data_IF_033192827583
#
_entry.id   IF_033192827583
#
_cell.length_a   1.000
_cell.length_b   1.000
_cell.length_c   1.000
_cell.angle_alpha   90.00
_cell.angle_beta   90.00
_cell.angle_gamma   90.00
#
_symmetry.space_group_name_H-M   'P 1'
#
loop_
_entity.id
_entity.type
_entity.pdbx_description
1 polymer ?
#
# COMPACT_ATOMS: atom_id res chain seq x y z
N UNK A 1 -11.99 11.31 7.26
CA UNK A 1 -11.63 10.91 6.35
C UNK A 1 -10.44 9.97 6.19
N UNK A 2 -10.93 8.75 5.38
CA UNK A 2 -10.01 7.95 5.47
C UNK A 2 -9.01 7.22 3.88
N UNK A 3 -7.79 6.91 3.96
CA UNK A 3 -7.00 6.51 2.99
C UNK A 3 -6.95 4.84 2.87
N UNK A 4 -7.19 4.49 1.94
CA UNK A 4 -7.30 3.27 1.47
C UNK A 4 -5.78 3.25 0.68
N UNK A 5 -4.89 2.70 0.50
CA UNK A 5 -3.72 2.96 -0.19
C UNK A 5 -3.55 1.66 -0.50
N UNK A 6 -3.59 1.58 -1.93
CA UNK A 6 -3.10 0.18 -2.42
C UNK A 6 -1.79 -0.54 -2.78
N UNK A 7 -1.89 -1.91 -3.09
CA UNK A 7 -0.63 -2.94 -3.35
C UNK A 7 -0.19 -2.49 -4.89
N UNK A 8 1.37 -2.16 -5.41
CA UNK A 8 1.67 -1.80 -6.54
C UNK A 8 3.14 -1.80 -6.58
N UNK A 9 3.99 -2.61 -5.90
CA UNK A 9 5.89 -2.57 -5.65
C UNK A 9 5.84 -1.19 -5.20
N UNK A 10 7.07 -0.72 -6.52
CA UNK A 10 7.47 0.72 -6.77
C UNK A 10 6.79 1.92 -7.06
N UNK A 11 5.33 1.30 -7.68
CA UNK A 11 4.66 2.22 -7.83
C UNK A 11 3.96 3.06 -6.86
N UNK A 12 3.91 2.42 -5.37
CA UNK A 12 3.98 3.16 -4.21
C UNK A 12 4.17 4.54 -3.78
N UNK A 13 5.31 5.04 -4.83
CA UNK A 13 6.04 5.97 -4.57
C UNK A 13 5.13 7.07 -5.07
N UNK A 14 3.72 7.15 -6.21
CA UNK A 14 2.52 7.86 -6.01
C UNK A 14 1.72 8.31 -5.23
N UNK A 15 1.48 7.21 -4.09
CA UNK A 15 1.05 7.43 -2.53
C UNK A 15 1.49 9.02 -2.12
N UNK A 16 2.83 9.28 -2.32
CA UNK A 16 3.24 10.23 -1.59
C UNK A 16 3.21 11.67 -1.97
N UNK A 17 2.65 11.82 -3.55
CA UNK A 17 2.18 12.84 -4.05
C UNK A 17 0.88 13.21 -3.66
N UNK A 18 -0.18 12.03 -3.48
CA UNK A 18 -1.59 12.06 -3.24
C UNK A 18 -1.38 12.63 -1.60
N UNK A 19 -0.63 12.00 -0.93
CA UNK A 19 -0.97 12.72 0.38
C UNK A 19 -0.45 13.74 0.98
N UNK A 20 0.82 14.27 0.20
CA UNK A 20 1.36 15.68 0.33
C UNK A 20 -0.07 17.15 -1.05
N UNK A 21 -0.70 16.29 -1.94
CA UNK A 21 -1.84 17.43 -2.46
C UNK A 21 -2.88 17.11 -1.38
N UNK A 22 -3.57 15.98 -0.69
CA UNK A 22 -4.63 16.06 0.03
C UNK A 22 -4.33 16.92 1.73
N UNK A 23 -2.85 16.68 2.19
CA UNK A 23 -2.78 17.80 3.26
C UNK A 23 -3.06 19.31 2.44
N UNK A 24 -2.04 19.65 1.40
CA UNK A 24 -1.62 20.85 1.10
C UNK A 24 -3.37 21.81 0.91
N UNK A 25 -3.86 20.77 0.90
CA UNK A 25 -5.98 21.07 0.25
C UNK A 25 -6.89 20.84 1.61
N UNK A 26 -6.11 21.15 2.99
CA UNK A 26 -6.53 20.41 3.75
C UNK A 26 -7.71 19.66 3.94
N UNK A 27 -7.26 18.53 3.54
CA UNK A 27 -8.21 17.39 3.70
C UNK A 27 -7.57 16.74 4.85
N UNK A 28 -8.94 16.34 5.84
CA UNK A 28 -8.68 15.37 6.84
C UNK A 28 -8.53 14.34 7.62
N UNK A 29 -7.30 13.83 7.06
CA UNK A 29 -6.62 12.28 7.27
C UNK A 29 -6.75 11.77 8.52
N UNK A 30 -7.93 10.61 8.92
CA UNK A 30 -7.54 10.45 10.57
C UNK A 30 -7.81 8.72 10.43
N UNK A 31 -7.71 7.95 9.52
CA UNK A 31 -7.69 6.57 9.00
C UNK A 31 -6.52 6.43 8.40
N UNK A 32 -5.65 5.46 8.05
CA UNK A 32 -5.02 4.68 6.96
C UNK A 32 -5.05 3.18 6.70
N UNK A 33 -5.21 3.05 5.97
CA UNK A 33 -5.38 1.24 5.51
C UNK A 33 -4.17 1.38 4.40
N UNK A 34 -3.28 0.39 4.23
CA UNK A 34 -2.67 0.15 3.32
C UNK A 34 -2.20 -1.42 3.01
N UNK A 35 -2.26 -1.86 2.16
CA UNK A 35 -1.31 -3.18 1.19
C UNK A 35 -0.37 -3.24 0.46
N UNK A 36 0.74 -3.72 0.83
CA UNK A 36 1.80 -3.54 0.18
C UNK A 36 2.54 -2.45 0.26
N UNK A 37 3.05 -2.23 -0.70
CA UNK A 37 3.85 -0.88 -1.09
C UNK A 37 2.89 0.39 -0.68
N UNK A 38 1.43 0.24 -0.36
CA UNK A 38 0.36 1.39 0.35
C UNK A 38 0.34 0.84 2.07
N UNK A 39 0.76 -0.41 2.54
CA UNK A 39 1.31 -0.86 3.66
C UNK A 39 2.38 0.50 4.27
N UNK A 40 3.38 0.16 3.53
CA UNK A 40 4.53 1.06 3.78
C UNK A 40 4.36 2.38 3.67
N UNK A 41 4.09 2.86 2.85
CA UNK A 41 4.22 4.35 3.11
C UNK A 41 2.56 4.90 4.30
N UNK A 42 2.11 4.00 4.28
CA UNK A 42 0.92 4.00 4.83
C UNK A 42 0.93 4.34 6.94
N UNK A 43 2.45 3.41 7.13
CA UNK A 43 2.39 3.15 8.32
C UNK A 43 3.37 4.06 8.72
N UNK A 44 4.55 5.23 7.77
CA UNK A 44 4.72 6.10 7.94
C UNK A 44 3.43 7.56 8.10
N UNK A 45 3.35 7.62 7.60
CA UNK A 45 1.90 8.71 7.65
C UNK A 45 1.59 8.67 8.70
N UNK A 46 0.68 7.38 8.87
CA UNK A 46 0.24 7.17 10.26
C UNK A 46 1.31 7.36 11.64
N UNK A 47 1.95 7.46 11.58
CA UNK A 47 3.01 7.59 12.36
C UNK A 47 3.29 8.70 12.96
N UNK A 48 3.19 9.78 11.95
CA UNK A 48 2.95 11.01 12.19
C UNK A 48 4.23 12.02 10.87
N UNK A 49 4.80 11.48 10.07
CA UNK A 49 5.50 11.58 9.09
C UNK A 49 5.24 12.28 8.53
N UNK A 50 5.33 13.44 8.30
CA UNK A 50 4.74 14.57 7.72
C UNK A 50 4.85 14.56 5.40
N UNK A 51 4.51 14.36 4.66
CA UNK A 51 4.65 14.13 3.29
C UNK A 51 5.77 15.05 2.60
N UNK A 52 6.42 15.64 3.09
CA UNK A 52 7.46 16.57 2.89
C UNK A 52 8.76 15.52 3.43
N UNK A 53 8.91 15.31 4.74
CA UNK A 53 9.36 13.91 5.36
C UNK A 53 9.53 12.65 4.23
N UNK A 54 8.20 12.31 3.93
CA UNK A 54 7.96 11.19 2.99
C UNK A 54 8.86 11.29 1.50
N UNK A 55 8.68 12.36 1.42
CA UNK A 55 9.54 12.65 0.04
C UNK A 55 11.12 12.35 0.35
N UNK A 56 11.31 12.84 1.12
CA UNK A 56 12.56 12.79 1.46
C UNK A 56 13.06 12.03 1.54
N UNK A 57 12.56 11.14 2.24
CA UNK A 57 12.61 9.49 2.86
C UNK A 57 12.97 8.72 1.29
N UNK A 58 12.08 9.26 0.41
CA UNK A 58 12.01 8.55 -0.57
C UNK A 58 13.14 8.57 -1.81
N UNK A 59 13.63 9.89 -1.16
CA UNK A 59 14.86 10.19 -2.40
C UNK A 59 16.09 9.38 -1.78
N UNK A 60 16.12 9.44 -0.24
CA UNK A 60 17.27 8.23 -0.45
C UNK A 60 17.25 7.20 -0.09
N UNK A 61 16.00 6.71 0.06
CA UNK A 61 15.75 4.96 -0.30
C UNK A 61 16.03 4.19 -1.25
N UNK A 62 17.27 3.61 -1.65
CA UNK A 62 18.03 2.31 -2.28
C UNK A 62 16.87 1.04 -2.24
N UNK A 63 17.33 0.37 -3.48
CA UNK A 63 16.14 -0.61 -3.44
C UNK A 63 16.92 -1.58 -2.29
N UNK A 64 18.29 -1.90 -2.21
CA UNK A 64 18.58 -2.86 -1.52
C UNK A 64 18.54 -2.34 0.71
N UNK A 65 17.94 -1.20 0.46
CA UNK A 65 17.33 -0.94 2.23
C UNK A 65 16.34 -1.65 2.23
N UNK A 66 15.62 -2.15 1.51
CA UNK A 66 14.35 -3.07 1.87
C UNK A 66 14.55 -4.37 1.60
N UNK A 67 14.74 -4.84 0.99
CA UNK A 67 15.11 -5.89 0.21
C UNK A 67 16.44 -7.11 1.03
N UNK A 68 16.49 -7.89 1.86
CA UNK A 68 17.35 -8.51 2.01
C UNK A 68 17.36 -10.02 1.55
N UNK A 69 18.05 -10.16 0.25
CA UNK A 69 18.55 -11.57 -0.44
C UNK A 69 19.17 -12.67 0.90
N UNK A 70 18.28 -13.72 0.51
CA UNK A 70 18.86 -14.47 1.42
C UNK A 70 19.37 -15.95 -0.17
N UNK A 71 20.56 -16.36 0.33
CA UNK A 71 21.41 -17.63 -0.22
C UNK A 71 20.36 -18.86 0.35
N UNK A 72 19.08 -19.25 0.20
CA UNK A 72 18.20 -20.30 0.33
C UNK A 72 18.06 -20.81 -0.71
N UNK A 73 18.18 -21.85 -0.81
CA UNK A 73 17.56 -23.23 -2.05
C UNK A 73 16.40 -22.79 -2.82
N UNK A 74 15.74 -21.76 -2.07
CA UNK A 74 14.32 -21.48 -2.13
C UNK A 74 14.08 -19.77 -3.41
N UNK A 75 15.41 -19.64 -2.97
CA UNK A 75 15.75 -17.80 -3.66
C UNK A 75 14.26 -16.95 -3.06
N UNK A 76 14.09 -17.19 -1.98
CA UNK A 76 12.87 -15.96 -1.10
C UNK A 76 14.01 -14.63 -0.52
N UNK A 77 13.20 -13.90 -0.35
CA UNK A 77 13.66 -12.66 0.59
C UNK A 77 12.82 -12.69 1.77
N UNK A 78 13.58 -12.42 2.73
CA UNK A 78 13.52 -12.71 4.32
C UNK A 78 12.62 -11.76 4.37
N UNK A 79 12.46 -10.34 4.25
CA UNK A 79 11.81 -9.00 4.46
C UNK A 79 12.11 -8.59 6.08
N UNK A 80 13.42 -9.09 6.57
CA UNK A 80 13.54 -8.15 7.70
C UNK A 80 14.40 -6.68 7.57
N UNK A 81 14.81 -6.61 6.67
CA UNK A 81 15.08 -5.31 6.68
C UNK A 81 14.12 -3.93 6.14
N UNK A 82 13.25 -4.58 5.60
CA UNK A 82 11.77 -4.12 5.82
C UNK A 82 11.23 -3.95 6.89
N UNK A 83 11.00 -4.95 7.81
CA UNK A 83 10.66 -4.98 9.56
C UNK A 83 11.10 -3.86 9.98
N UNK A 84 12.42 -4.01 9.65
CA UNK A 84 13.38 -2.86 10.64
C UNK A 84 13.56 -1.72 10.45
N UNK A 85 13.38 -1.29 8.93
CA UNK A 85 13.24 -0.01 8.45
C UNK A 85 12.02 0.87 9.07
N UNK A 86 11.07 0.25 8.88
CA UNK A 86 9.66 0.46 9.24
C UNK A 86 9.55 0.42 10.94
N UNK A 87 10.44 -0.34 11.47
CA UNK A 87 10.13 -0.20 13.11
C UNK A 87 11.04 1.00 13.71
N UNK A 88 12.28 1.58 12.74
CA UNK A 88 12.97 2.30 12.94
C UNK A 88 12.67 3.49 13.20
N UNK A 89 11.95 4.05 11.53
CA UNK A 89 11.02 4.67 10.97
C UNK A 89 9.69 5.65 11.78
N UNK A 90 8.95 4.64 12.51
CA UNK A 90 8.04 4.21 13.38
C UNK A 90 8.35 4.99 14.99
N UNK A 91 9.89 4.90 15.14
CA UNK A 91 10.60 5.42 16.41
C UNK A 91 10.10 3.86 17.71
N UNK A 92 10.06 2.86 16.72
CA UNK A 92 9.92 1.50 17.68
C UNK A 92 7.87 1.58 18.43
N UNK A 93 7.34 2.71 18.12
CA UNK A 93 6.35 2.43 18.27
C UNK A 93 5.33 1.48 17.74
N UNK A 94 4.34 0.53 18.76
CA UNK A 94 3.33 0.01 17.79
C UNK A 94 2.17 0.86 17.68
N UNK A 95 1.21 0.02 16.45
CA UNK A 95 0.69 0.46 15.67
C UNK A 95 -0.72 1.29 16.15
N UNK A 96 -1.07 0.68 17.55
CA UNK A 96 -2.05 1.13 18.21
C UNK A 96 -1.30 2.63 18.74
N UNK A 97 -0.49 3.43 19.32
CA UNK A 97 0.28 4.28 19.60
C UNK A 97 0.13 5.33 18.38
N UNK A 98 -0.11 5.12 16.95
CA UNK A 98 0.11 6.22 16.18
C UNK A 98 -0.81 7.07 16.37
N UNK A 99 -0.62 8.15 16.14
CA UNK A 99 -1.57 9.47 15.82
C UNK A 99 -2.73 9.56 14.71
N UNK A 100 -2.47 8.78 13.96
CA UNK A 100 -3.36 8.31 12.94
C UNK A 100 -3.67 6.64 12.67
N UNK A 101 -5.08 6.26 13.08
CA UNK A 101 -5.58 5.36 12.87
C UNK A 101 -5.02 4.32 11.88
N UNK A 102 -4.51 3.35 12.17
CA UNK A 102 -4.06 2.31 10.79
C UNK A 102 -3.85 1.03 10.79
N UNK A 103 -4.30 0.55 9.76
CA UNK A 103 -4.12 -0.93 9.31
C UNK A 103 -3.01 -1.67 8.26
N UNK A 104 -2.15 -2.37 8.45
CA UNK A 104 -1.62 -3.41 7.38
C UNK A 104 -2.60 -4.69 7.00
N UNK A 105 -2.61 -4.58 5.87
CA UNK A 105 -3.60 -5.77 5.49
C UNK A 105 -2.85 -6.84 4.72
N UNK A 106 -2.89 -7.88 5.30
CA UNK A 106 -2.46 -9.12 4.86
C UNK A 106 -3.36 -10.01 4.59
N UNK A 107 -2.99 -11.67 4.27
CA UNK A 107 -4.08 -12.51 3.42
C UNK A 107 -3.32 -13.69 4.23
N UNK A 108 -4.68 -14.19 5.21
CA UNK A 108 -4.07 -15.49 6.01
C UNK A 108 -3.86 -16.68 4.67
N UNK A 109 -2.24 -17.02 4.76
CA UNK A 109 -2.32 -17.98 3.95
C UNK A 109 -2.90 -19.59 4.03
N UNK A 110 -3.24 -19.53 4.91
CA UNK A 110 -4.46 -21.28 5.33
C UNK A 110 -5.78 -20.85 4.22
N UNK A 111 -6.46 -19.97 4.86
CA UNK A 111 -7.68 -19.58 4.56
C UNK A 111 -8.04 -18.31 3.80
N UNK A 112 -7.15 -18.04 2.93
CA UNK A 112 -7.21 -16.85 1.62
C UNK A 112 -8.29 -15.74 2.60
N UNK A 113 -8.35 -15.62 3.55
CA UNK A 113 -8.93 -14.42 4.15
C UNK A 113 -7.71 -13.20 4.18
N UNK A 114 -8.69 -11.78 4.17
CA UNK A 114 -7.94 -10.59 4.57
C UNK A 114 -7.99 -10.41 5.99
N UNK A 115 -7.00 -10.00 6.44
CA UNK A 115 -6.70 -9.62 8.14
C UNK A 115 -5.97 -8.59 8.39
N UNK A 116 -6.74 -7.86 9.12
CA UNK A 116 -6.02 -5.64 8.74
C UNK A 116 -5.58 -6.21 10.37
N UNK A 117 -4.03 -5.46 10.48
CA UNK A 117 -3.06 -5.78 11.74
C UNK A 117 -3.56 -4.16 11.96
N UNK A 118 -4.25 -3.84 13.14
CA UNK A 118 -4.16 -2.51 13.59
C UNK A 118 -3.39 -2.20 15.31
N UNK A 119 -2.92 -3.26 15.74
CA UNK A 119 -2.04 -3.30 16.88
C UNK A 119 -0.82 -4.28 16.77
N UNK A 120 -0.06 -3.98 17.45
CA UNK A 120 0.84 -4.57 17.63
C UNK A 120 2.46 -4.07 16.92
N UNK A 121 3.34 -4.53 16.64
CA UNK A 121 4.57 -4.78 15.93
C UNK A 121 4.09 -3.97 14.20
N UNK A 122 4.60 -2.78 13.87
CA UNK A 122 4.23 -2.02 12.45
C UNK A 122 5.31 -2.74 11.55
N UNK A 123 6.37 -3.13 11.92
CA UNK A 123 7.40 -3.65 11.04
C UNK A 123 7.10 -4.88 11.31
N UNK A 124 6.62 -5.69 11.57
CA UNK A 124 6.23 -7.22 10.73
C UNK A 124 4.97 -7.08 10.05
N UNK A 125 3.95 -6.63 10.80
CA UNK A 125 2.57 -5.64 9.90
C UNK A 125 2.63 -5.60 8.83
N UNK A 126 3.37 -4.68 8.39
CA UNK A 126 4.00 -4.33 6.72
C UNK A 126 4.93 -5.42 6.43
N UNK A 127 5.55 -5.64 6.99
CA UNK A 127 6.37 -7.14 6.64
C UNK A 127 5.38 -8.45 5.64
N UNK A 128 4.04 -8.59 6.92
CA UNK A 128 3.65 -9.67 6.47
C UNK A 128 2.57 -8.86 5.14
N UNK A 129 2.22 -7.72 5.47
CA UNK A 129 1.50 -6.96 3.82
C UNK A 129 1.80 -6.98 2.64
N UNK A 130 3.35 -7.07 2.69
CA UNK A 130 4.14 -6.91 1.62
C UNK A 130 5.08 -8.48 1.32
N UNK A 131 4.19 -9.48 1.58
CA UNK A 131 4.97 -10.32 1.61
C UNK A 131 4.27 -11.61 0.20
N UNK A 132 4.65 -11.26 -1.02
CA UNK A 132 4.71 -11.64 -2.03
C UNK A 132 4.89 -12.66 -2.30
N UNK A 133 4.14 -13.78 -2.29
CA UNK A 133 4.65 -15.07 -2.44
C UNK A 133 5.61 -15.28 -3.66
N UNK A 134 6.78 -16.32 -3.31
CA UNK A 134 7.42 -17.24 -3.96
C UNK A 134 8.51 -15.97 -4.52
N UNK A 135 8.37 -14.51 -3.90
CA UNK A 135 9.55 -13.26 -3.87
C UNK A 135 10.03 -13.35 -2.25
N UNK A 136 8.73 -13.34 -1.27
CA UNK A 136 9.32 -13.19 0.14
C UNK A 136 8.75 -14.08 0.65
N UNK A 137 9.76 -14.75 2.14
CA UNK A 137 8.76 -15.41 2.97
C UNK A 137 8.05 -15.25 3.38
N UNK A 138 6.87 -16.32 3.33
CA UNK A 138 5.59 -15.65 4.24
C UNK A 138 5.88 -15.49 5.95
N UNK A 139 5.17 -14.36 6.22
CA UNK A 139 5.37 -14.15 8.01
C UNK A 139 4.60 -14.97 8.92
N UNK A 140 5.13 -15.31 9.75
CA UNK A 140 4.54 -16.30 10.97
C UNK A 140 4.15 -15.43 12.32
N UNK A 141 2.91 -15.20 13.02
CA UNK A 141 2.26 -14.17 13.48
C UNK A 141 1.11 -14.86 14.15
N UNK A 142 2.00 -15.31 15.19
CA UNK A 142 1.28 -16.40 16.09
C UNK A 142 1.30 -17.42 16.09
N UNK A 143 0.35 -18.43 15.73
CA UNK A 143 -0.20 -19.75 15.15
C UNK A 143 -0.31 -19.73 13.46
N UNK A 144 -0.34 -18.45 12.76
CA UNK A 144 -0.72 -17.98 11.31
C UNK A 144 0.25 -17.40 10.45
N UNK A 145 0.31 -18.38 9.43
CA UNK A 145 1.02 -17.03 8.30
C UNK A 145 0.30 -16.54 7.42
N UNK A 146 1.01 -15.47 7.09
CA UNK A 146 0.58 -13.95 6.30
C UNK A 146 1.56 -14.26 5.07
N UNK A 147 0.52 -14.22 4.05
CA UNK A 147 1.04 -13.52 2.57
C UNK A 147 0.55 -11.80 2.34
N UNK A 148 1.08 -11.38 1.24
CA UNK A 148 0.96 -9.92 0.76
C UNK A 148 -0.68 -9.73 0.89
N UNK A 149 -1.30 -9.32 1.27
CA UNK A 149 -2.51 -8.40 1.00
C UNK A 149 -3.00 -8.06 -0.16
N UNK A 150 -2.76 -8.12 -1.30
CA UNK A 150 -3.08 -8.04 -2.45
C UNK A 150 -3.75 -9.28 -3.06
N UNK A 151 -3.34 -10.40 -2.68
CA UNK A 151 -4.18 -11.58 -2.72
C UNK A 151 -5.82 -11.38 -2.27
N UNK A 152 -6.12 -10.68 -1.28
CA UNK A 152 -7.31 -10.51 -0.91
C UNK A 152 -7.84 -9.26 -0.70
N UNK A 153 -7.08 -8.01 0.17
CA UNK A 153 -7.53 -6.71 -0.46
C UNK A 153 -6.49 -5.85 -1.01
N UNK A 154 -6.46 -6.06 -2.24
CA UNK A 154 -5.08 -4.91 -3.12
C UNK A 154 -5.78 -3.77 -2.97
N UNK A 155 -6.82 -2.95 -2.54
CA UNK A 155 -6.99 -1.72 -2.05
C UNK A 155 -7.81 -1.65 -0.89
N UNK A 156 -7.61 -1.54 0.10
CA UNK A 156 -7.99 -2.08 1.48
C UNK A 156 -9.07 -0.95 2.13
N UNK A 157 -10.07 -0.40 1.05
CA UNK A 157 -11.25 0.05 1.51
C UNK A 157 -12.18 -1.09 2.51
N UNK A 158 -12.54 -1.71 2.37
CA UNK A 158 -13.19 -2.85 3.49
C UNK A 158 -12.93 -2.41 5.02
N UNK A 159 -11.28 -2.42 5.06
CA UNK A 159 -10.79 -2.56 6.07
C UNK A 159 -10.54 -1.03 6.81
N UNK A 160 -10.62 0.29 5.83
CA UNK A 160 -10.86 1.66 6.25
C UNK A 160 -11.93 1.50 7.17
N UNK A 161 -13.88 1.00 6.07
CA UNK A 161 -14.64 1.26 6.94
C UNK A 161 -15.10 0.49 8.28
N UNK A 162 -14.16 -0.81 8.28
CA UNK A 162 -14.15 -1.60 9.76
C UNK A 162 -13.18 -0.41 11.21
N UNK A 163 -12.44 -0.36 10.66
CA UNK A 163 -12.05 1.14 11.44
C UNK A 163 -13.00 2.37 11.79
N UNK A 164 -13.74 2.18 11.50
CA UNK A 164 -14.73 3.56 11.40
C UNK A 164 -15.07 4.52 10.46
N UNK A 165 -14.15 4.75 9.32
CA UNK A 165 -14.39 5.39 8.21
C UNK A 165 -15.57 5.74 7.98
N UNK A 166 -16.40 6.59 7.37
CA UNK A 166 -17.46 7.41 6.95
C UNK A 166 -17.09 7.67 5.47
N UNK A 167 -16.21 7.96 5.32
CA UNK A 167 -15.11 8.66 3.85
C UNK A 167 -14.60 7.96 3.53
N UNK A 168 -14.48 7.29 2.58
CA UNK A 168 -12.94 6.44 2.19
C UNK A 168 -12.51 7.26 0.83
N UNK A 169 -10.87 7.34 0.39
CA UNK A 169 -10.56 7.97 -0.66
C UNK A 169 -9.37 6.61 -0.72
N UNK A 170 -10.03 5.80 -2.12
CA UNK A 170 -8.96 4.46 -2.23
C UNK A 170 -8.20 5.18 -3.43
N UNK A 171 -7.07 4.77 -2.87
CA UNK A 171 -5.73 4.69 -4.17
C UNK A 171 -5.56 3.60 -5.03
N UNK A 172 -5.62 3.44 -6.15
CA UNK A 172 -5.21 2.04 -6.76
C UNK A 172 -4.13 2.65 -7.91
N UNK A 173 -3.16 2.03 -7.28
CA UNK A 173 -2.24 2.03 -7.78
C UNK A 173 -1.57 0.21 -8.78
N UNK A 174 -3.05 -0.77 -9.17
CA UNK A 174 -2.91 -2.39 -9.05
C UNK A 174 -2.39 -2.22 -10.44
N UNK A 175 -1.56 -3.00 -10.90
CA UNK A 175 -1.10 -3.80 -12.24
C UNK A 175 -2.72 -3.91 -12.69
N UNK A 176 -2.95 -3.96 -14.20
CA UNK A 176 -4.05 -5.08 -14.93
C UNK A 176 -3.38 -6.11 -15.71
N UNK A 177 -4.36 -7.15 -16.22
CA UNK A 177 -4.22 -7.71 -16.87
C UNK A 177 -3.73 -7.24 -18.18
N UNK A 178 -3.09 -7.92 -18.77
CA UNK A 178 -2.14 -7.25 -20.17
C UNK A 178 -2.42 -8.33 -21.27
N UNK A 179 -2.53 -7.12 -22.93
CA UNK A 179 -2.53 -8.20 -23.75
C UNK A 179 -1.06 -8.60 -24.32
N UNK A 180 -0.30 -7.91 -23.71
CA UNK A 180 1.49 -8.34 -23.79
C UNK A 180 2.08 -8.51 -22.62
N UNK A 181 1.68 -9.82 -22.33
CA UNK A 181 2.33 -10.23 -21.37
C UNK A 181 4.27 -10.85 -21.90
N UNK A 182 5.02 -10.55 -21.10
CA UNK A 182 6.57 -11.05 -21.04
C UNK A 182 6.48 -12.37 -20.75
N UNK A 183 7.57 -13.16 -21.62
CA UNK A 183 7.85 -14.37 -21.67
C UNK A 183 8.40 -14.95 -20.19
N UNK A 184 8.02 -15.85 -19.65
CA UNK A 184 8.67 -16.21 -18.74
C UNK A 184 7.83 -16.17 -17.47
N UNK A 185 8.34 -17.37 -16.68
CA UNK A 185 7.82 -17.74 -15.40
C UNK A 185 6.89 -16.30 -14.45
N UNK A 186 7.68 -15.90 -14.39
CA UNK A 186 7.28 -14.28 -13.60
C UNK A 186 6.23 -13.70 -13.96
N UNK A 187 6.37 -13.31 -15.57
CA UNK A 187 5.48 -12.79 -16.17
C UNK A 187 4.10 -13.65 -16.26
N UNK A 188 4.01 -14.72 -16.48
CA UNK A 188 3.09 -15.30 -16.28
C UNK A 188 2.10 -15.49 -15.12
N UNK A 189 2.89 -15.45 -14.03
CA UNK A 189 2.61 -15.65 -12.32
C UNK A 189 1.87 -14.31 -12.13
N UNK A 190 2.74 -13.04 -12.32
CA UNK A 190 2.28 -11.79 -12.48
C UNK A 190 0.81 -11.59 -13.27
N UNK A 191 0.79 -11.75 -14.50
CA UNK A 191 0.06 -12.00 -15.23
C UNK A 191 -1.63 -12.84 -14.58
N UNK A 192 -1.27 -13.77 -13.80
CA UNK A 192 -2.44 -14.85 -13.16
C UNK A 192 -3.13 -14.56 -12.07
N UNK A 193 -2.09 -13.04 -11.59
CA UNK A 193 -2.79 -13.05 -10.24
C UNK A 193 -3.33 -11.57 -10.55
N UNK A 194 -2.87 -10.91 -11.32
CA UNK A 194 -3.66 -9.83 -12.12
C UNK A 194 -5.14 -10.30 -12.61
N UNK A 195 -4.99 -11.26 -13.16
CA UNK A 195 -6.53 -11.70 -13.52
C UNK A 195 -7.31 -12.09 -12.99
N UNK A 196 -6.52 -12.89 -11.74
CA UNK A 196 -7.20 -13.43 -10.51
C UNK A 196 -7.91 -11.99 -9.06
N UNK A 197 -6.77 -11.16 -9.41
CA UNK A 197 -7.51 -9.65 -8.58
C UNK A 197 -8.39 -9.11 -9.05
N UNK A 198 -9.16 -9.18 -10.27
CA UNK A 198 -9.77 -8.03 -11.21
C UNK A 198 -11.21 -7.87 -9.81
N UNK A 199 -12.15 -9.07 -9.76
CA UNK A 199 -13.13 -9.23 -9.06
C UNK A 199 -13.16 -8.38 -8.12
N UNK A 200 -12.09 -8.98 -6.97
CA UNK A 200 -12.03 -8.30 -5.81
C UNK A 200 -11.39 -6.93 -5.75
N UNK A 201 -10.82 -6.60 -6.70
CA UNK A 201 -10.59 -5.14 -6.61
C UNK A 201 -11.24 -4.24 -7.42
N UNK A 202 -12.48 -4.89 -8.11
CA UNK A 202 -13.63 -3.61 -8.41
C UNK A 202 -14.40 -3.98 -7.06
N UNK A 203 -14.85 -5.14 -6.40
CA UNK A 203 -15.33 -4.91 -5.35
C UNK A 203 -14.77 -3.88 -3.97
N UNK A 204 -13.86 -3.85 -3.98
CA UNK A 204 -13.18 -2.80 -3.24
C UNK A 204 -13.14 -1.40 -3.32
N UNK A 205 -12.83 -1.45 -4.37
CA UNK A 205 -12.94 0.03 -5.32
C UNK A 205 -14.64 0.53 -5.61
N UNK A 206 -15.63 -0.18 -5.30
CA UNK A 206 -16.84 -0.03 -5.28
C UNK A 206 -17.00 0.71 -4.34
N UNK A 207 -16.96 0.43 -2.61
CA UNK A 207 -17.31 0.99 -1.24
C UNK A 207 -16.36 1.94 -1.34
N UNK A 208 -15.80 2.57 -2.25
CA UNK A 208 -15.09 3.70 -1.92
C UNK A 208 -15.96 4.99 -2.34
N UNK A 209 -15.55 6.19 -1.61
CA UNK A 209 -16.44 7.29 -1.73
C UNK A 209 -15.55 8.04 -3.06
N UNK A 210 -14.44 8.48 -2.92
CA UNK A 210 -13.69 8.47 -4.02
C UNK A 210 -12.19 7.50 -4.77
N UNK A 211 -12.31 7.23 -5.86
CA UNK A 211 -10.99 6.40 -6.04
C UNK A 211 -9.90 7.64 -6.56
N UNK A 212 -8.92 7.81 -6.70
CA UNK A 212 -7.84 8.33 -7.51
C UNK A 212 -7.06 7.13 -7.48
N UNK A 213 -7.02 7.13 -9.06
CA UNK A 213 -5.55 6.04 -9.96
C UNK A 213 -5.00 6.82 -10.88
N UNK A 214 -3.59 6.94 -10.54
CA UNK A 214 -2.44 7.65 -10.82
C UNK A 214 -1.79 6.88 -11.80
N UNK A 215 -1.73 7.54 -13.27
CA UNK A 215 -0.83 6.81 -14.53
C UNK A 215 0.49 6.22 -14.36
N UNK A 216 0.35 5.13 -13.48
CA UNK A 216 1.58 4.66 -12.86
C UNK A 216 1.78 3.57 -13.79
N UNK A 217 0.82 3.03 -14.81
CA UNK A 217 0.83 1.56 -15.32
C UNK A 217 2.38 0.91 -16.08
N UNK A 218 2.68 2.43 -16.56
CA UNK A 218 3.78 2.17 -17.62
C UNK A 218 5.21 2.22 -17.04
N UNK A 219 4.89 2.51 -15.64
CA UNK A 219 6.34 2.26 -14.46
C UNK A 219 7.04 0.79 -13.91
N UNK A 220 6.27 -0.05 -14.79
CA UNK A 220 6.69 -1.03 -14.31
C UNK A 220 6.61 -1.57 -12.48
N UNK A 221 6.61 -2.67 -12.33
CA UNK A 221 6.89 -3.45 -10.56
C UNK A 221 8.26 -3.33 -10.35
N UNK A 222 9.09 -3.12 -10.96
CA UNK A 222 10.65 -3.30 -10.23
C UNK A 222 11.53 -1.89 -10.52
N UNK A 223 11.06 -1.74 -12.21
CA UNK A 223 11.98 -0.48 -12.68
C UNK A 223 11.16 1.44 -12.09
N UNK A 224 10.32 1.35 -11.77
CA UNK A 224 9.48 2.28 -11.03
C UNK A 224 11.08 2.66 -10.27
N UNK A 225 11.51 2.28 -8.85
CA UNK A 225 12.48 3.03 -8.21
C UNK A 225 13.75 3.98 -8.55
N UNK A 226 13.88 3.78 -9.87
CA UNK A 226 14.49 4.12 -10.92
C UNK A 226 13.90 5.81 -10.98
N UNK A 227 12.58 5.83 -11.18
CA UNK A 227 11.32 6.87 -11.57
C UNK A 227 10.64 7.13 -10.32
N UNK A 228 11.11 7.11 -9.25
CA UNK A 228 10.48 8.25 -8.29
C UNK A 228 9.90 8.90 -8.13
N UNK A 229 10.32 10.31 -8.80
CA UNK A 229 10.23 11.62 -8.75
C UNK A 229 9.28 11.57 -9.92
N UNK A 230 8.95 11.05 -10.90
CA UNK A 230 7.91 10.69 -11.86
C UNK A 230 6.78 10.04 -11.09
N UNK A 231 6.44 9.18 -10.48
CA UNK A 231 5.56 8.49 -9.91
C UNK A 231 5.04 9.04 -8.87
N UNK A 232 5.64 10.11 -8.10
CA UNK A 232 5.27 11.16 -7.16
C UNK A 232 4.56 12.17 -7.60
N UNK A 233 5.13 12.69 -8.86
CA UNK A 233 4.58 13.56 -9.72
C UNK A 233 3.30 13.38 -10.05
N UNK A 234 2.84 11.98 -11.05
CA UNK A 234 2.00 11.32 -11.29
C UNK A 234 1.18 11.24 -10.12
N UNK A 235 0.96 11.18 -9.24
CA UNK A 235 0.38 11.04 -7.60
C UNK A 235 0.20 12.52 -7.55
N UNK A 236 0.37 13.22 -7.50
CA UNK A 236 0.30 14.45 -7.09
C UNK A 236 -0.97 15.39 -8.16
N UNK A 237 -0.46 14.44 -9.59
CA UNK A 237 -1.42 15.19 -10.72
C UNK A 237 -3.05 14.24 -10.41
N UNK A 238 -2.81 13.37 -10.06
CA UNK A 238 -4.21 12.56 -9.74
C UNK A 238 -4.89 13.10 -8.80
N UNK A 239 -4.04 13.08 -7.47
CA UNK A 239 -4.93 13.95 -6.76
C UNK A 239 -5.17 15.26 -6.79
N UNK A 240 -4.75 16.23 -7.69
CA UNK A 240 -5.27 17.79 -7.75
C UNK A 240 -6.58 17.27 -8.87
N UNK A 241 -6.62 16.75 -9.80
CA UNK A 241 -7.46 16.00 -10.56
C UNK A 241 -8.71 15.39 -9.96
N UNK A 242 -8.84 15.13 -8.82
CA UNK A 242 -9.68 14.24 -8.05
C UNK A 242 -10.62 15.46 -6.71
N UNK A 243 -9.46 16.29 -6.61
CA UNK A 243 -9.71 17.56 -5.50
C UNK A 243 -11.47 18.05 -5.75
N UNK A 244 -11.45 18.51 -6.82
CA UNK A 244 -13.12 19.26 -7.12
C UNK A 244 -14.06 17.98 -6.52
N UNK A 245 -14.18 16.51 -6.99
CA UNK A 245 -14.99 15.42 -6.25
C UNK A 245 -14.91 15.59 -5.41
N UNK A 246 -13.48 14.99 -4.25
CA UNK A 246 -13.42 14.64 -3.11
C UNK A 246 -14.47 15.62 -2.07
N UNK A 247 -13.98 17.63 -2.60
CA UNK A 247 -14.27 18.23 -1.89
C UNK A 247 -15.76 18.64 -2.00
N UNK A 248 -16.59 18.23 -3.40
CA UNK A 248 -17.73 18.47 -3.54
C UNK A 248 -18.57 17.35 -2.51
N UNK A 249 -18.18 15.64 -2.70
CA UNK A 249 -18.56 15.01 -1.99
C UNK A 249 -18.31 15.10 -0.34
N UNK A 250 -17.30 15.71 -0.06
CA UNK A 250 -16.73 16.20 1.63
C UNK A 250 -18.07 17.08 1.90
N UNK A 251 -18.51 18.20 1.56
CA UNK A 251 -19.25 19.23 1.32
C UNK A 251 -20.54 18.53 2.02
N UNK A 252 -21.23 17.59 1.11
CA UNK A 252 -22.37 16.44 1.29
C UNK A 252 -22.63 15.79 2.28
N UNK A 253 -21.32 15.13 2.49
CA UNK A 253 -21.31 14.77 3.99
C UNK A 253 -21.60 15.48 5.31
N UNK A 254 -21.54 16.83 5.39
CA UNK A 254 -21.21 17.64 6.28
C UNK A 254 -23.27 18.12 7.09
N UNK A 255 -23.82 17.68 6.32
CA UNK A 255 -25.19 17.68 6.15
C UNK A 255 -26.07 16.53 6.73
#
# INVERSE_FOLDING_TARGET
>A
VALALGGGASKGFAHIGIVKVLKENGIPVKVVTGTSAGSIVGSLLASGMSPDRLELEAEILGKTDLVDLTLSTSGFIKGEKLQNYINRKVGGRQIQQFPIKFAAVATDFETGKAVAFNQGNAGQAVRASAAIPNVFQPVIIGRHKYVDGGLSQPVPVSAARRQGANFVIAVDISARPSKNVGQGFFSYLDQTLNVMSVSVLQNELGQADVVIKPQVLDLGAVGGFDQKKRAIRLGEEAARAALPEIKRKLAAYRY
#
